data_IF_550240830604
#
_entry.id   IF_550240830604
#
_cell.length_a   1.000
_cell.length_b   1.000
_cell.length_c   1.000
_cell.angle_alpha   90.00
_cell.angle_beta   90.00
_cell.angle_gamma   90.00
#
_symmetry.space_group_name_H-M   'P 1'
#
loop_
_entity.id
_entity.type
_entity.pdbx_description
1 polymer ?
#
# COMPACT_ATOMS: atom_id res chain seq x y z
N UNK A 1 11.01 18.41 -4.45
CA UNK A 1 10.50 17.19 -4.91
C UNK A 1 10.91 15.99 -4.07
N UNK A 2 9.87 15.58 -3.11
CA UNK A 2 10.26 14.56 -2.23
C UNK A 2 10.63 13.26 -3.02
N UNK A 3 11.70 12.74 -2.48
CA UNK A 3 12.70 11.46 -3.10
C UNK A 3 11.86 10.54 -2.26
N UNK A 4 11.27 9.36 -3.31
CA UNK A 4 10.49 8.06 -2.41
C UNK A 4 11.65 7.24 -1.72
N UNK A 5 12.19 6.93 -1.11
CA UNK A 5 12.80 6.15 -0.62
C UNK A 5 11.78 4.46 -0.18
N UNK A 6 12.73 3.18 -0.65
CA UNK A 6 12.70 2.03 -0.75
C UNK A 6 12.22 1.63 0.54
N UNK A 7 11.01 1.07 0.79
CA UNK A 7 10.52 0.32 1.77
C UNK A 7 9.80 -1.57 1.64
N UNK A 8 10.97 -1.91 1.79
CA UNK A 8 11.36 -3.69 1.90
C UNK A 8 10.22 -4.34 3.15
N UNK A 9 9.23 -5.44 2.73
CA UNK A 9 8.72 -5.80 4.21
C UNK A 9 8.32 -7.10 3.36
N UNK A 10 9.01 -7.96 4.45
CA UNK A 10 8.38 -9.71 4.22
C UNK A 10 6.65 -9.92 4.53
N UNK A 11 6.14 -10.30 3.68
CA UNK A 11 4.31 -10.85 3.81
C UNK A 11 4.57 -12.24 2.89
N UNK A 12 3.28 -12.85 3.62
CA UNK A 12 2.74 -13.60 3.17
C UNK A 12 2.95 -14.20 1.56
N UNK A 13 2.90 -15.48 1.10
CA UNK A 13 2.70 -15.04 -0.65
C UNK A 13 1.56 -14.98 -1.32
N UNK A 14 0.32 -15.21 -0.25
CA UNK A 14 -0.89 -15.34 -0.85
C UNK A 14 -1.09 -13.87 -0.85
N UNK A 15 -0.96 -12.96 0.52
CA UNK A 15 -0.99 -11.80 0.30
C UNK A 15 -0.44 -11.01 -0.68
N UNK A 16 0.62 -11.09 -0.82
CA UNK A 16 1.69 -10.57 -2.41
C UNK A 16 0.67 -10.81 -3.27
N UNK A 17 0.11 -11.62 -3.72
CA UNK A 17 -0.65 -12.16 -5.23
C UNK A 17 -2.13 -11.25 -4.91
N UNK A 18 -2.89 -11.47 -3.74
CA UNK A 18 -4.06 -10.49 -3.92
C UNK A 18 -3.48 -9.15 -4.11
N UNK A 19 -2.51 -8.61 -3.06
CA UNK A 19 -2.69 -6.97 -3.27
C UNK A 19 -1.96 -6.68 -4.94
N UNK A 20 -1.04 -7.66 -5.73
CA UNK A 20 -0.84 -7.02 -6.97
C UNK A 20 -2.14 -7.33 -8.24
N UNK A 21 -2.60 -8.57 -7.48
CA UNK A 21 -4.46 -8.76 -8.36
C UNK A 21 -4.91 -7.33 -8.13
N UNK A 22 -5.42 -6.82 -6.99
CA UNK A 22 -5.57 -5.29 -6.70
C UNK A 22 -5.28 -4.32 -7.53
N UNK A 23 -3.85 -4.35 -7.67
CA UNK A 23 -3.39 -3.21 -7.96
C UNK A 23 -3.42 -2.93 -9.48
N UNK A 24 -3.42 -4.64 -10.15
CA UNK A 24 -4.10 -4.17 -11.92
C UNK A 24 -5.50 -3.89 -11.79
N UNK A 25 -6.27 -4.28 -11.20
CA UNK A 25 -7.79 -4.34 -11.60
C UNK A 25 -7.77 -2.71 -10.52
N UNK A 26 -7.21 -2.12 -10.12
CA UNK A 26 -7.34 -0.40 -10.05
C UNK A 26 -6.49 0.28 -10.92
N UNK A 27 -6.03 -0.10 -11.68
CA UNK A 27 -4.97 0.42 -12.54
C UNK A 27 -3.98 1.01 -11.29
N UNK A 28 -3.31 0.71 -10.66
CA UNK A 28 -2.38 1.52 -9.49
C UNK A 28 -1.43 0.34 -10.05
N UNK A 29 0.30 1.23 -9.89
CA UNK A 29 1.38 0.59 -9.47
C UNK A 29 1.33 0.27 -7.62
N UNK A 30 2.18 -0.90 -7.86
CA UNK A 30 1.90 -1.27 -6.22
C UNK A 30 2.60 -0.53 -5.49
N UNK A 31 3.26 0.91 -5.50
CA UNK A 31 4.11 2.08 -4.59
C UNK A 31 2.84 2.93 -4.14
N UNK A 32 1.65 2.98 -5.89
CA UNK A 32 0.89 4.07 -5.18
C UNK A 32 -0.19 3.24 -4.17
N UNK A 33 -0.75 2.01 -5.20
CA UNK A 33 -1.86 1.54 -3.46
C UNK A 33 -1.15 0.95 -2.43
N UNK A 34 -0.11 0.99 -2.15
CA UNK A 34 0.73 0.57 -1.15
C UNK A 34 0.65 2.23 -0.16
N UNK A 35 1.35 2.95 -0.47
CA UNK A 35 1.22 4.73 -0.34
C UNK A 35 -0.34 5.04 0.02
N UNK A 36 -1.33 5.02 -0.98
CA UNK A 36 -2.64 4.98 -0.29
C UNK A 36 -2.93 4.59 0.87
N UNK A 37 -2.88 2.86 0.99
CA UNK A 37 -3.89 2.04 1.65
C UNK A 37 -2.96 1.69 3.05
N UNK A 38 -1.84 2.32 3.21
CA UNK A 38 -0.84 2.86 4.59
C UNK A 38 -1.37 4.19 4.95
N UNK A 39 -1.82 5.01 4.19
CA UNK A 39 -2.03 6.40 4.46
C UNK A 39 -3.09 6.62 5.10
N UNK A 40 -4.53 5.94 4.34
CA UNK A 40 -6.03 5.24 4.92
C UNK A 40 -5.82 5.28 6.33
N UNK A 41 -5.01 3.64 6.06
CA UNK A 41 -5.15 3.62 7.70
C UNK A 41 -4.81 4.16 9.00
N UNK A 42 -3.54 4.87 8.62
CA UNK A 42 -3.03 5.81 9.59
C UNK A 42 -3.95 6.97 9.98
N UNK A 43 -4.52 7.83 8.95
CA UNK A 43 -5.64 8.98 8.65
C UNK A 43 -7.02 8.42 9.50
N UNK A 44 -7.69 6.76 9.38
CA UNK A 44 -8.27 6.34 10.11
C UNK A 44 -7.76 5.97 11.80
N UNK A 45 -6.67 5.79 11.93
CA UNK A 45 -6.40 5.70 13.22
C UNK A 45 -6.63 6.54 14.03
N UNK A 46 -5.80 7.76 13.63
CA UNK A 46 -6.19 9.33 14.04
C UNK A 46 -7.22 9.66 14.68
N UNK A 47 -8.30 8.92 13.51
CA UNK A 47 -9.87 9.98 14.03
C UNK A 47 -10.47 9.35 14.99
N UNK A 48 -9.73 7.88 15.45
CA UNK A 48 -10.51 6.85 16.62
C UNK A 48 -9.66 7.27 17.70
N UNK A 49 -8.77 8.51 17.99
CA UNK A 49 -7.99 8.93 19.06
C UNK A 49 -8.56 10.36 19.51
#
# INVERSE_FOLDING_TARGET
MSDKTQFNVYLPPELIKAVKHRCVDEGLSLSAFVERVLGDYLEKTKEDE
#
